data_IF_445712845546
#
_entry.id   IF_445712845546
#
_cell.length_a   1.000
_cell.length_b   1.000
_cell.length_c   1.000
_cell.angle_alpha   90.00
_cell.angle_beta   90.00
_cell.angle_gamma   90.00
#
_symmetry.space_group_name_H-M   'P 1'
#
loop_
_entity.id
_entity.type
_entity.pdbx_description
1 polymer ?
#
# COMPACT_ATOMS: atom_id res chain seq x y z
N UNK A 1 15.42 -18.70 11.05
CA UNK A 1 15.40 -17.41 11.24
C UNK A 1 13.94 -17.74 12.00
N UNK A 2 13.08 -17.98 11.56
CA UNK A 2 11.38 -18.38 12.28
C UNK A 2 11.75 -19.18 13.39
N UNK A 3 11.75 -19.97 13.51
CA UNK A 3 12.32 -21.02 14.54
C UNK A 3 12.38 -20.36 15.78
N UNK A 4 13.65 -19.65 15.37
CA UNK A 4 14.78 -18.96 16.35
C UNK A 4 14.11 -17.68 17.37
N UNK A 5 12.78 -16.96 16.55
CA UNK A 5 12.31 -15.81 17.10
C UNK A 5 11.37 -15.70 18.15
N UNK A 6 11.28 -15.12 19.04
CA UNK A 6 9.68 -15.31 19.94
C UNK A 6 9.10 -14.83 19.12
N UNK A 7 7.61 -15.31 20.13
CA UNK A 7 6.25 -14.98 19.20
C UNK A 7 5.78 -13.57 19.23
N UNK A 8 6.43 -12.92 20.36
CA UNK A 8 5.92 -11.55 20.40
C UNK A 8 7.70 -10.34 21.17
N UNK A 9 7.95 -9.35 20.44
CA UNK A 9 8.84 -8.20 21.24
C UNK A 9 8.46 -7.35 21.85
N UNK A 10 8.96 -6.86 23.15
CA UNK A 10 8.88 -6.07 24.20
C UNK A 10 8.66 -4.94 23.60
N UNK A 11 9.54 -4.62 22.33
CA UNK A 11 9.75 -3.43 21.59
C UNK A 11 9.27 -3.19 20.56
N UNK A 12 8.77 -2.14 19.92
CA UNK A 12 7.90 -2.45 18.75
C UNK A 12 9.04 -2.23 17.38
N UNK A 13 8.56 -2.76 16.26
CA UNK A 13 9.99 -2.60 15.04
C UNK A 13 10.59 -3.96 15.26
N UNK A 14 11.19 -4.60 16.78
CA UNK A 14 11.40 -5.47 16.16
C UNK A 14 11.05 -6.66 15.84
N UNK A 15 11.82 -7.64 14.92
CA UNK A 15 10.81 -8.77 14.17
C UNK A 15 10.86 -9.68 14.92
N UNK A 16 9.75 -10.35 15.44
CA UNK A 16 9.05 -11.55 15.62
C UNK A 16 9.15 -13.01 14.74
N UNK A 17 8.12 -14.00 14.64
CA UNK A 17 7.79 -14.58 14.26
C UNK A 17 6.74 -14.55 12.84
N UNK A 18 5.92 -13.46 13.31
CA UNK A 18 5.03 -13.56 12.77
C UNK A 18 5.61 -12.54 11.52
N UNK A 19 6.30 -11.70 11.61
CA UNK A 19 7.30 -10.81 10.77
C UNK A 19 7.87 -11.85 9.99
N UNK A 20 8.87 -13.10 10.19
CA UNK A 20 9.51 -13.91 9.50
C UNK A 20 8.63 -15.09 8.77
N UNK A 21 7.37 -15.27 9.43
CA UNK A 21 6.38 -15.70 8.59
C UNK A 21 5.98 -15.12 7.68
N UNK A 22 5.26 -13.71 7.90
CA UNK A 22 5.04 -12.99 6.04
C UNK A 22 6.31 -12.75 5.25
N UNK A 23 7.95 -12.55 5.76
CA UNK A 23 8.54 -12.90 4.37
C UNK A 23 9.16 -13.75 3.87
N UNK A 24 8.57 -15.28 4.82
CA UNK A 24 9.15 -16.33 4.49
C UNK A 24 7.85 -16.88 3.41
N UNK A 25 6.72 -16.09 3.86
CA UNK A 25 5.81 -16.26 2.35
C UNK A 25 6.10 -15.66 1.06
N UNK A 26 6.36 -14.59 1.33
CA UNK A 26 6.62 -13.63 0.07
C UNK A 26 8.19 -13.88 -0.49
N UNK A 27 9.19 -14.70 -0.01
CA UNK A 27 10.08 -14.82 -0.20
C UNK A 27 9.82 -16.65 -1.53
N UNK A 28 8.81 -17.28 -0.60
CA UNK A 28 8.74 -18.49 -1.35
C UNK A 28 7.84 -18.57 -2.56
N UNK A 29 7.30 -17.11 -2.50
CA UNK A 29 6.20 -17.03 -3.88
C UNK A 29 6.94 -16.18 -5.06
N UNK A 30 8.17 -15.12 -4.20
CA UNK A 30 9.00 -14.67 -5.24
C UNK A 30 10.24 -16.00 -6.36
N UNK A 31 10.23 -16.79 -5.40
CA UNK A 31 11.04 -18.35 -5.68
C UNK A 31 10.57 -19.35 -6.70
N UNK A 32 9.04 -19.10 -6.34
CA UNK A 32 8.28 -20.32 -7.09
C UNK A 32 8.08 -19.49 -8.40
N UNK A 33 8.56 -18.50 -9.16
CA UNK A 33 8.06 -18.01 -10.52
C UNK A 33 9.26 -17.94 -10.89
N UNK A 34 10.15 -18.86 -12.02
CA UNK A 34 11.06 -18.51 -12.81
C UNK A 34 11.09 -18.08 -13.79
N UNK A 35 11.81 -17.13 -14.00
CA UNK A 35 12.01 -16.09 -15.13
C UNK A 35 13.58 -16.64 -15.99
N UNK A 36 13.06 -16.05 -17.39
CA UNK A 36 14.39 -16.00 -18.18
C UNK A 36 14.47 -14.14 -18.42
N UNK A 37 15.29 -14.09 -19.13
CA UNK A 37 16.11 -12.48 -19.48
C UNK A 37 15.06 -11.88 -19.93
N UNK A 38 14.33 -11.73 -20.52
CA UNK A 38 13.48 -11.26 -21.20
C UNK A 38 11.94 -11.80 -20.19
N UNK A 39 12.02 -11.45 -19.20
CA UNK A 39 10.86 -11.42 -17.79
C UNK A 39 9.85 -12.60 -17.94
N UNK A 40 9.92 -13.41 -19.12
CA UNK A 40 8.85 -14.34 -19.27
C UNK A 40 9.04 -15.61 -17.94
N UNK A 41 7.60 -16.22 -17.77
CA UNK A 41 7.51 -17.58 -16.19
C UNK A 41 7.69 -18.48 -17.33
N UNK A 42 9.09 -18.82 -17.51
CA UNK A 42 9.57 -20.55 -17.90
C UNK A 42 8.77 -21.49 -16.87
N UNK A 43 9.07 -21.59 -15.80
CA UNK A 43 8.12 -22.54 -14.64
C UNK A 43 7.68 -22.09 -13.33
N UNK A 44 7.14 -22.98 -12.80
CA UNK A 44 6.32 -22.57 -11.94
C UNK A 44 6.57 -23.56 -10.70
N UNK A 45 7.23 -23.40 -9.59
CA UNK A 45 7.30 -24.32 -8.47
C UNK A 45 6.20 -24.61 -7.34
N UNK A 46 5.58 -25.53 -8.03
CA UNK A 46 3.96 -26.13 -7.09
C UNK A 46 4.76 -26.16 -5.50
N UNK A 47 6.04 -26.66 -5.29
CA UNK A 47 6.03 -27.32 -3.53
C UNK A 47 7.01 -25.74 -2.87
N UNK A 48 6.72 -24.90 -3.71
CA UNK A 48 7.23 -23.64 -2.87
C UNK A 48 5.60 -22.12 -2.78
N UNK A 49 5.02 -23.08 -3.53
CA UNK A 49 3.62 -22.01 -3.62
C UNK A 49 2.83 -22.78 -2.48
N UNK A 50 3.21 -23.66 -2.29
CA UNK A 50 2.62 -24.63 -0.57
C UNK A 50 3.02 -24.25 0.46
N UNK A 51 4.83 -23.82 0.35
CA UNK A 51 5.30 -23.12 1.31
C UNK A 51 5.03 -21.98 1.57
N UNK A 52 4.10 -20.85 0.85
CA UNK A 52 3.62 -19.35 0.77
C UNK A 52 2.52 -19.97 1.59
N UNK A 53 1.57 -20.87 1.07
CA UNK A 53 0.34 -20.98 2.19
C UNK A 53 0.48 -21.18 3.67
N UNK A 54 1.51 -22.19 3.64
CA UNK A 54 2.11 -22.71 5.42
C UNK A 54 2.34 -21.82 6.16
N UNK A 55 3.35 -20.75 5.22
CA UNK A 55 3.46 -19.50 6.27
C UNK A 55 2.65 -18.46 6.04
N UNK A 56 1.69 -18.45 4.92
CA UNK A 56 1.01 -17.29 5.28
C UNK A 56 -0.01 -17.47 6.35
N UNK A 57 -0.86 -18.96 6.59
CA UNK A 57 -1.67 -19.25 7.53
C UNK A 57 -0.39 -19.47 9.05
N UNK A 58 0.63 -18.98 8.87
CA UNK A 58 0.93 -18.68 10.12
C UNK A 58 1.21 -16.82 10.52
N UNK A 59 0.71 -16.26 9.78
CA UNK A 59 0.47 -14.73 10.13
C UNK A 59 -0.65 -14.39 10.57
N UNK A 60 -0.15 -14.21 11.93
CA UNK A 60 -1.58 -13.80 12.97
C UNK A 60 -1.66 -11.88 13.37
N UNK A 61 -3.15 -11.92 13.39
CA UNK A 61 -3.73 -10.23 12.73
C UNK A 61 -5.18 -10.24 12.44
N UNK A 62 -5.33 -8.88 12.10
CA UNK A 62 -6.65 -8.83 11.37
C UNK A 62 -6.68 -7.94 10.88
N UNK A 63 -7.95 -7.54 9.68
CA UNK A 63 -7.96 -6.15 9.16
C UNK A 63 -8.55 -5.09 10.17
N UNK A 64 -8.21 -3.88 10.06
CA UNK A 64 -8.68 -3.01 10.62
C UNK A 64 -10.34 -2.55 10.08
N UNK A 65 -10.75 -2.50 11.24
CA UNK A 65 -12.26 -1.88 10.98
C UNK A 65 -12.74 -1.20 9.96
N UNK A 66 -11.54 0.04 9.97
CA UNK A 66 -11.86 1.43 8.66
C UNK A 66 -10.59 0.89 7.80
N UNK A 67 -10.17 1.06 7.26
CA UNK A 67 -9.17 1.09 6.34
C UNK A 67 -8.42 2.28 5.98
N UNK A 68 -8.92 3.69 6.25
CA UNK A 68 -8.14 4.71 7.28
C UNK A 68 -7.59 4.91 8.09
N UNK A 69 -7.79 3.97 9.00
CA UNK A 69 -7.10 3.89 10.08
C UNK A 69 -5.46 3.15 9.86
N UNK A 70 -4.96 2.44 9.18
CA UNK A 70 -3.69 2.52 8.56
C UNK A 70 -3.01 3.54 7.95
N UNK A 71 -3.81 4.59 8.17
CA UNK A 71 -2.87 5.65 7.77
C UNK A 71 -2.98 7.11 8.91
N UNK A 72 -3.77 7.16 9.35
CA UNK A 72 -4.10 7.95 10.39
C UNK A 72 -3.63 7.96 11.79
N UNK A 73 -2.52 9.28 11.97
CA UNK A 73 -2.46 9.49 13.29
C UNK A 73 -2.77 9.20 14.58
N UNK A 74 -2.22 8.39 15.67
CA UNK A 74 -2.38 7.33 16.71
C UNK A 74 -3.21 6.51 16.38
N UNK A 75 -3.05 5.33 15.05
CA UNK A 75 -3.20 3.88 14.55
C UNK A 75 -2.17 3.46 14.08
N UNK A 76 -0.78 4.02 14.79
CA UNK A 76 0.25 3.55 14.65
C UNK A 76 0.60 1.72 15.07
N UNK A 77 1.37 0.98 14.53
CA UNK A 77 1.01 -0.80 14.88
C UNK A 77 0.04 -1.09 14.55
N UNK A 78 -1.35 -0.50 14.38
CA UNK A 78 -2.41 -1.59 14.27
C UNK A 78 -2.79 -2.73 14.10
N UNK A 79 -3.71 -3.63 14.16
CA UNK A 79 -3.85 -4.92 13.93
C UNK A 79 -3.51 -5.64 12.55
N UNK A 80 -3.08 -4.67 11.73
CA UNK A 80 -3.07 -4.74 10.34
C UNK A 80 -1.42 -4.74 9.97
N UNK A 81 -0.31 -4.25 11.24
CA UNK A 81 1.36 -4.46 11.01
C UNK A 81 1.50 -5.06 11.92
N UNK A 82 1.86 -6.24 10.55
CA UNK A 82 2.55 -7.35 10.67
C UNK A 82 4.28 -6.90 10.86
N UNK A 83 5.01 -5.64 10.82
CA UNK A 83 6.27 -5.32 10.61
C UNK A 83 6.53 -4.14 10.14
N UNK A 84 6.43 -2.67 11.07
CA UNK A 84 7.10 -2.14 10.65
C UNK A 84 8.63 -1.29 11.00
N UNK A 85 8.86 -0.21 10.02
CA UNK A 85 10.31 0.23 10.34
C UNK A 85 9.98 2.12 11.14
N UNK A 86 9.75 1.45 12.47
CA UNK A 86 9.41 3.03 13.43
C UNK A 86 9.90 4.33 12.89
N UNK A 87 9.41 4.89 12.24
CA UNK A 87 9.50 6.54 12.03
C UNK A 87 9.39 7.37 13.17
N UNK A 88 10.15 8.36 13.76
CA UNK A 88 9.91 9.10 14.80
C UNK A 88 9.87 10.67 14.45
N UNK A 89 9.55 11.15 15.23
CA UNK A 89 9.41 12.78 15.33
C UNK A 89 9.74 13.62 16.29
N UNK A 90 10.96 14.29 16.44
CA UNK A 90 11.28 15.25 17.80
C UNK A 90 11.60 14.41 18.81
N UNK A 91 12.24 13.45 18.26
CA UNK A 91 12.70 12.15 19.58
C UNK A 91 13.89 12.69 20.12
N UNK A 92 14.59 13.95 20.07
CA UNK A 92 15.83 14.58 20.09
C UNK A 92 17.18 13.68 19.50
N UNK A 93 16.64 13.06 18.44
CA UNK A 93 17.83 12.72 17.31
C UNK A 93 17.67 14.74 15.98
N UNK A 94 19.41 14.77 16.04
CA UNK A 94 19.60 15.19 15.13
C UNK A 94 19.44 15.18 13.51
N UNK A 95 18.35 14.36 13.55
CA UNK A 95 17.82 14.18 12.29
C UNK A 95 16.41 14.63 11.89
N UNK A 96 16.84 16.01 11.63
CA UNK A 96 15.68 17.33 11.00
C UNK A 96 14.81 16.71 9.55
N UNK A 97 15.05 15.11 9.31
CA UNK A 97 14.78 15.08 7.84
C UNK A 97 14.22 13.43 8.09
N UNK A 98 13.64 13.30 9.39
CA UNK A 98 12.35 12.20 9.23
C UNK A 98 10.97 12.42 8.86
N UNK A 99 10.77 13.99 8.55
CA UNK A 99 9.31 14.36 8.09
C UNK A 99 9.81 14.17 6.56
N UNK A 100 10.82 13.70 6.23
CA UNK A 100 11.36 14.32 4.39
C UNK A 100 10.51 13.34 3.49
N UNK A 101 10.58 11.76 4.02
CA UNK A 101 9.91 10.57 3.27
C UNK A 101 8.12 11.21 3.32
N UNK A 102 7.77 11.41 4.62
CA UNK A 102 5.98 12.05 4.40
C UNK A 102 6.30 13.10 3.99
N UNK A 103 6.84 13.93 3.72
CA UNK A 103 6.91 15.64 3.08
C UNK A 103 6.74 15.57 1.44
N UNK A 104 7.25 14.45 0.82
CA UNK A 104 7.61 13.83 -0.47
C UNK A 104 6.44 13.70 -1.24
N UNK A 105 5.43 13.13 -0.34
CA UNK A 105 4.27 12.78 -0.87
C UNK A 105 3.10 13.73 -0.45
N UNK A 106 3.44 14.61 -0.22
CA UNK A 106 2.10 15.87 0.06
C UNK A 106 1.82 17.06 -1.36
N UNK A 107 0.41 17.09 -1.42
CA UNK A 107 0.23 17.83 -2.74
C UNK A 107 0.34 19.42 -2.94
N UNK A 108 1.24 19.69 -3.90
CA UNK A 108 1.79 21.35 -4.19
C UNK A 108 0.80 21.90 -4.70
N UNK A 109 0.45 22.97 -4.44
CA UNK A 109 0.13 24.32 -4.96
C UNK A 109 -1.63 24.40 -4.16
N UNK A 110 -1.44 23.94 -3.42
CA UNK A 110 -3.02 24.11 -2.60
C UNK A 110 -2.96 25.31 -1.61
N UNK A 111 -3.93 25.74 -1.40
CA UNK A 111 -3.82 26.82 0.48
C UNK A 111 -3.63 26.07 1.14
N UNK A 112 -3.68 24.59 1.51
CA UNK A 112 -4.04 23.77 2.29
C UNK A 112 -2.50 23.18 2.65
N UNK A 113 -2.01 22.52 1.41
CA UNK A 113 -0.84 22.00 1.22
C UNK A 113 0.09 22.77 0.56
N UNK A 114 1.30 23.39 1.27
CA UNK A 114 2.06 24.47 0.69
C UNK A 114 3.02 23.86 -0.36
N UNK A 115 3.74 22.76 0.09
CA UNK A 115 5.03 22.15 -0.55
C UNK A 115 4.66 20.79 -1.19
N UNK A 116 5.56 20.48 -1.50
CA UNK A 116 6.72 20.14 -2.50
C UNK A 116 6.24 18.77 -3.82
N UNK A 117 4.92 18.32 -3.24
CA UNK A 117 4.47 17.47 -4.79
C UNK A 117 5.29 16.75 -5.34
N UNK A 118 6.01 15.77 -4.91
CA UNK A 118 7.36 15.08 -5.46
C UNK A 118 6.82 14.08 -6.15
N UNK A 119 5.92 13.08 -5.15
CA UNK A 119 5.43 11.52 -5.60
C UNK A 119 3.92 11.75 -6.04
N UNK A 120 3.93 12.90 -6.69
CA UNK A 120 2.39 13.25 -7.61
C UNK A 120 1.68 11.45 -7.52
N UNK A 121 0.55 11.28 -7.57
CA UNK A 121 -0.03 10.02 -8.12
C UNK A 121 -0.18 9.73 -9.50
N UNK A 122 0.18 8.61 -10.26
CA UNK A 122 0.13 8.67 -11.83
C UNK A 122 -1.57 9.20 -12.68
N UNK A 123 -1.67 9.23 -13.33
CA UNK A 123 -2.60 8.97 -13.80
C UNK A 123 -3.40 7.64 -14.06
N UNK A 124 -2.61 6.65 -14.71
CA UNK A 124 -2.39 4.84 -14.52
C UNK A 124 -2.41 4.68 -13.45
N UNK A 125 -2.44 5.38 -11.95
CA UNK A 125 -2.74 4.71 -10.43
C UNK A 125 -4.01 4.89 -10.32
N UNK A 126 -4.76 6.29 -10.83
CA UNK A 126 -5.95 6.95 -10.47
C UNK A 126 -6.85 6.30 -11.08
N UNK A 127 -6.18 5.76 -12.66
CA UNK A 127 -7.19 5.03 -13.26
C UNK A 127 -7.49 3.47 -12.81
N UNK A 128 -6.33 3.17 -12.34
CA UNK A 128 -6.63 1.55 -11.74
C UNK A 128 -7.61 1.42 -10.63
N UNK A 129 -7.83 2.24 -9.81
CA UNK A 129 -9.32 2.32 -8.68
C UNK A 129 -10.45 1.86 -9.29
N UNK A 130 -10.65 2.27 -10.60
CA UNK A 130 -11.82 1.83 -11.30
C UNK A 130 -12.16 0.29 -11.51
N UNK A 131 -13.57 0.50 -11.18
CA UNK A 131 -14.55 -0.96 -11.00
C UNK A 131 -15.19 -1.54 -11.83
N UNK A 132 -15.60 -2.35 -11.95
CA UNK A 132 -17.13 -2.76 -12.68
C UNK A 132 -18.52 -2.29 -11.77
N UNK A 133 -19.38 -2.99 -12.05
CA UNK A 133 -20.95 -2.97 -11.35
C UNK A 133 -21.05 -3.43 -10.50
N UNK A 134 -19.79 -4.51 -10.18
CA UNK A 134 -20.00 -5.07 -9.30
C UNK A 134 -19.02 -4.50 -8.27
N UNK A 135 -18.21 -3.99 -8.43
CA UNK A 135 -17.00 -3.35 -7.53
C UNK A 135 -15.89 -4.41 -7.57
N UNK A 136 -15.61 -5.00 -8.94
CA UNK A 136 -14.49 -5.66 -9.39
C UNK A 136 -13.39 -4.60 -10.27
N UNK A 137 -12.04 -4.94 -9.90
CA UNK A 137 -11.18 -4.29 -10.48
C UNK A 137 -11.17 -4.31 -12.02
N UNK A 138 -11.27 -2.93 -12.80
CA UNK A 138 -10.64 -3.27 -14.16
C UNK A 138 -9.58 -3.69 -14.82
N UNK A 139 -9.26 -4.88 -14.68
CA UNK A 139 -7.96 -5.57 -15.43
C UNK A 139 -7.36 -4.85 -16.36
N UNK A 140 -7.64 -5.12 -17.58
CA UNK A 140 -7.36 -4.35 -18.72
C UNK A 140 -7.61 -3.30 -19.13
N UNK A 141 -8.69 -3.06 -18.85
CA UNK A 141 -9.46 -1.67 -19.18
C UNK A 141 -9.28 -0.40 -18.42
N UNK A 142 -8.94 -0.37 -17.31
CA UNK A 142 -9.07 0.23 -16.39
C UNK A 142 -8.25 1.84 -17.14
N UNK A 143 -7.38 1.64 -17.95
CA UNK A 143 -7.04 2.79 -18.52
C UNK A 143 -7.30 3.43 -19.96
N UNK A 144 -8.72 2.42 -20.30
CA UNK A 144 -8.52 2.82 -21.37
C UNK A 144 -9.59 4.86 -21.68
N UNK A 145 -9.94 5.15 -20.59
CA UNK A 145 -10.51 6.69 -20.00
C UNK A 145 -9.94 6.64 -18.79
N UNK A 146 -9.72 7.96 -18.63
CA UNK A 146 -9.74 8.51 -17.21
C UNK A 146 -10.97 8.65 -16.48
N UNK A 147 -10.96 8.70 -15.18
CA UNK A 147 -11.88 8.80 -14.26
C UNK A 147 -12.43 10.08 -14.14
N UNK A 148 -12.15 11.24 -15.39
CA UNK A 148 -12.59 12.73 -14.84
C UNK A 148 -12.81 13.05 -15.88
N UNK A 149 -13.50 13.87 -16.29
CA UNK A 149 -14.38 14.23 -17.65
C UNK A 149 -13.34 15.79 -17.87
N UNK A 150 -13.50 16.74 -17.08
CA UNK A 150 -13.20 17.97 -16.96
C UNK A 150 -12.53 18.52 -15.50
N UNK A 151 -11.70 19.01 -15.27
CA UNK A 151 -11.08 19.90 -13.72
C UNK A 151 -12.21 20.99 -14.74
N UNK A 152 -13.20 21.56 -13.43
CA UNK A 152 -13.35 23.12 -13.12
C UNK A 152 -13.49 23.28 -12.11
N UNK A 153 -12.81 24.49 -12.01
CA UNK A 153 -13.05 25.44 -10.89
C UNK A 153 -12.09 24.08 -9.50
N UNK A 154 -10.97 23.58 -9.89
CA UNK A 154 -10.70 22.45 -8.23
C UNK A 154 -11.56 21.71 -8.49
N UNK A 155 -12.69 21.13 -9.07
CA UNK A 155 -13.52 20.33 -8.91
C UNK A 155 -13.11 18.83 -9.78
N UNK A 156 -13.11 17.97 -9.47
CA UNK A 156 -12.79 16.94 -10.56
C UNK A 156 -14.19 15.68 -10.76
N UNK A 157 -14.99 15.99 -11.47
CA UNK A 157 -16.71 15.36 -11.77
C UNK A 157 -15.91 14.22 -12.19
N UNK A 158 -16.46 13.01 -12.00
CA UNK A 158 -16.25 11.39 -12.15
C UNK A 158 -16.55 11.90 -13.67
N UNK A 159 -16.46 11.01 -14.65
CA UNK A 159 -17.21 10.67 -15.86
C UNK A 159 -18.19 9.93 -15.92
N UNK A 160 -19.08 9.89 -16.53
CA UNK A 160 -20.80 9.05 -16.35
C UNK A 160 -20.42 7.54 -16.43
N UNK A 161 -20.85 6.81 -15.24
CA UNK A 161 -20.93 5.55 -15.27
C UNK A 161 -19.42 5.21 -14.75
N UNK A 162 -18.83 5.69 -14.14
CA UNK A 162 -17.36 5.50 -13.57
C UNK A 162 -17.65 4.98 -11.98
N UNK A 163 -17.31 3.61 -11.71
CA UNK A 163 -17.30 3.71 -10.56
C UNK A 163 -15.86 3.13 -9.78
N UNK A 164 -15.73 3.39 -8.53
CA UNK A 164 -14.73 3.37 -7.96
C UNK A 164 -14.22 2.60 -6.43
N UNK A 165 -13.32 2.18 -6.63
CA UNK A 165 -12.89 1.36 -5.31
C UNK A 165 -12.58 2.67 -4.07
N UNK A 166 -13.41 2.32 -3.17
CA UNK A 166 -13.45 3.50 -2.16
C UNK A 166 -12.24 4.18 -1.35
N UNK A 167 -10.93 2.83 -1.52
CA UNK A 167 -9.45 3.22 -1.05
C UNK A 167 -9.18 4.24 -1.89
N UNK A 168 -9.42 4.57 -2.76
CA UNK A 168 -8.82 5.93 -3.47
C UNK A 168 -8.85 7.04 -3.13
N UNK A 169 -9.68 7.29 -1.96
CA UNK A 169 -10.12 8.60 -1.14
C UNK A 169 -8.90 8.98 0.14
N UNK A 170 -8.34 7.27 0.39
CA UNK A 170 -7.54 6.98 1.19
C UNK A 170 -6.03 7.66 0.84
N UNK A 171 -5.72 6.86 -0.47
CA UNK A 171 -4.67 6.81 -0.93
C UNK A 171 -4.50 8.16 -2.33
N UNK A 172 -5.47 8.71 -2.89
CA UNK A 172 -5.20 9.76 -3.97
C UNK A 172 -6.02 11.33 -2.98
N UNK A 173 -5.43 12.08 -3.28
CA UNK A 173 -5.65 13.67 -3.03
C UNK A 173 -6.13 13.81 -4.33
N UNK A 174 -8.06 13.58 -4.46
CA UNK A 174 -8.74 13.54 -5.60
C UNK A 174 -9.15 15.05 -5.59
N UNK A 175 -9.49 16.08 -6.23
CA UNK A 175 -10.05 17.35 -5.81
C UNK A 175 -11.41 17.33 -6.14
N UNK A 176 -11.95 17.44 -5.28
CA UNK A 176 -13.48 17.61 -4.67
C UNK A 176 -13.91 16.49 -4.31
N UNK A 177 -13.13 15.70 -3.99
CA UNK A 177 -13.53 14.39 -3.18
C UNK A 177 -13.11 14.40 -1.37
N UNK A 178 -13.80 13.58 -0.55
CA UNK A 178 -13.47 14.13 0.68
C UNK A 178 -12.06 13.55 0.89
#
# INVERSE_FOLDING_TARGET
>A
AFDNLPQSQDQVGRADKNAAAAYLAKLNLYQAYKQNDAHQVTSIDAAKLQKVIDYADKVTGGLETDYGFDFLDGHDNGVESIWAVQFSINDGTNTGRVSFVTGLNSPHGTPLYGCCGFHMASQNMVNAFKTDANGLPLLDTFNNSDIFNTITNGVAPLAPGVTLDPRIDHTVGVPGRP
#
